data_IF_705193553883
#
_entry.id   IF_705193553883
#
_cell.length_a   1.000
_cell.length_b   1.000
_cell.length_c   1.000
_cell.angle_alpha   90.00
_cell.angle_beta   90.00
_cell.angle_gamma   90.00
#
_symmetry.space_group_name_H-M   'P 1'
#
loop_
_entity.id
_entity.type
_entity.pdbx_description
1 polymer ?
#
# COMPACT_ATOMS: atom_id res chain seq x y z
N UNK A 1 -1.11 -19.97 -4.88
CA UNK A 1 0.37 -19.97 -5.96
C UNK A 1 0.27 -19.89 -7.27
N UNK A 2 0.78 -19.09 -8.11
CA UNK A 2 0.77 -18.55 -9.56
C UNK A 2 1.03 -20.35 -10.14
N UNK A 3 0.46 -19.70 -11.21
CA UNK A 3 0.84 -21.14 -12.59
C UNK A 3 1.96 -20.57 -13.66
N UNK A 4 2.69 -21.60 -14.25
CA UNK A 4 3.22 -20.92 -15.63
C UNK A 4 2.61 -21.17 -16.89
N UNK A 5 2.60 -20.33 -17.32
CA UNK A 5 2.15 -20.39 -19.05
C UNK A 5 3.11 -20.11 -20.14
N UNK A 6 3.12 -20.75 -21.19
CA UNK A 6 3.77 -20.35 -22.09
C UNK A 6 3.40 -19.32 -23.05
N UNK A 7 4.32 -18.49 -24.07
CA UNK A 7 4.35 -17.83 -24.53
C UNK A 7 4.99 -17.88 -25.63
N UNK A 8 4.41 -17.83 -26.90
CA UNK A 8 5.35 -17.76 -27.88
C UNK A 8 5.98 -16.60 -28.01
N UNK A 9 7.24 -16.91 -28.93
CA UNK A 9 7.67 -15.29 -29.32
C UNK A 9 7.90 -14.77 -30.59
N UNK A 10 7.20 -13.73 -30.55
CA UNK A 10 6.69 -12.74 -31.70
C UNK A 10 8.10 -12.97 -33.06
N UNK A 11 9.12 -13.01 -32.59
CA UNK A 11 10.05 -13.75 -33.71
C UNK A 11 10.04 -14.88 -34.61
N UNK A 12 9.11 -16.14 -33.75
CA UNK A 12 9.45 -17.57 -34.02
C UNK A 12 10.59 -17.87 -33.34
N UNK A 13 11.53 -17.82 -32.61
CA UNK A 13 12.67 -18.14 -31.99
C UNK A 13 12.61 -18.98 -31.14
N UNK A 14 11.29 -19.26 -30.63
CA UNK A 14 10.57 -20.32 -29.24
C UNK A 14 9.43 -19.49 -28.32
N UNK A 15 9.66 -20.35 -27.48
CA UNK A 15 8.34 -19.87 -26.85
C UNK A 15 9.39 -19.30 -25.22
N UNK A 16 8.64 -18.71 -24.15
CA UNK A 16 9.60 -18.45 -22.72
C UNK A 16 8.29 -18.83 -21.88
N UNK A 17 8.24 -18.89 -20.79
CA UNK A 17 7.28 -19.11 -19.55
C UNK A 17 6.95 -17.67 -18.93
N UNK A 18 6.03 -17.87 -18.82
CA UNK A 18 5.26 -16.37 -17.44
C UNK A 18 4.93 -17.00 -16.65
N UNK A 19 5.23 -16.55 -15.33
CA UNK A 19 4.24 -16.58 -13.94
C UNK A 19 3.39 -15.87 -13.66
N UNK A 20 2.21 -16.76 -13.70
CA UNK A 20 0.57 -15.89 -13.68
C UNK A 20 0.26 -15.95 -12.13
N UNK A 21 -0.19 -14.90 -11.62
CA UNK A 21 -0.97 -14.91 -10.40
C UNK A 21 -2.66 -13.67 -11.02
N UNK A 22 -3.68 -14.47 -10.35
CA UNK A 22 -4.50 -13.94 -10.73
C UNK A 22 -5.30 -13.33 -9.40
N UNK A 23 -6.68 -12.49 -8.95
CA UNK A 23 -7.25 -11.52 -8.19
C UNK A 23 -8.04 -13.48 -7.92
N UNK A 24 -8.62 -13.28 -6.35
CA UNK A 24 -9.39 -14.69 -5.76
C UNK A 24 -10.40 -14.01 -6.95
N UNK A 25 -11.06 -13.38 -7.94
CA UNK A 25 -12.29 -13.25 -8.48
C UNK A 25 -12.38 -13.85 -9.75
N UNK A 26 -10.41 -14.41 -9.68
CA UNK A 26 -10.41 -15.15 -11.19
C UNK A 26 -10.45 -14.07 -12.56
N UNK A 27 -10.80 -12.50 -12.37
CA UNK A 27 -10.79 -11.83 -13.43
C UNK A 27 -10.36 -10.31 -12.99
N UNK A 28 -9.82 -9.40 -13.76
CA UNK A 28 -9.22 -8.08 -13.71
C UNK A 28 -8.62 -7.84 -14.59
N UNK A 29 -7.82 -6.04 -15.09
CA UNK A 29 -7.28 -5.71 -15.69
C UNK A 29 -5.69 -6.35 -15.52
N UNK A 30 -5.29 -6.11 -16.90
CA UNK A 30 -3.71 -6.99 -16.73
C UNK A 30 -2.94 -6.20 -16.08
N UNK A 31 -1.79 -6.69 -16.26
CA UNK A 31 -0.43 -6.07 -15.53
C UNK A 31 0.71 -7.07 -16.22
N UNK A 32 1.85 -6.53 -17.04
CA UNK A 32 3.00 -7.03 -16.94
C UNK A 32 4.35 -6.81 -15.85
N UNK A 33 4.40 -7.62 -15.63
CA UNK A 33 5.21 -7.10 -14.86
C UNK A 33 7.31 -7.59 -15.13
N UNK A 34 7.91 -6.65 -15.25
CA UNK A 34 9.45 -6.99 -15.81
C UNK A 34 9.96 -6.97 -14.55
N UNK A 35 10.81 -7.98 -14.67
CA UNK A 35 11.72 -8.29 -13.72
C UNK A 35 12.92 -7.80 -13.42
N UNK A 36 13.92 -7.67 -12.27
CA UNK A 36 14.79 -7.71 -12.33
C UNK A 36 16.02 -7.76 -12.44
N UNK A 37 17.24 -7.79 -12.21
CA UNK A 37 18.57 -8.95 -12.82
C UNK A 37 18.78 -10.30 -12.60
N UNK A 38 17.71 -10.48 -11.67
CA UNK A 38 17.60 -11.97 -11.22
C UNK A 38 16.40 -12.73 -11.22
N UNK A 39 16.10 -12.74 -12.30
CA UNK A 39 14.87 -13.30 -13.12
C UNK A 39 13.72 -13.68 -12.79
N UNK A 40 12.75 -14.36 -12.84
CA UNK A 40 11.51 -14.17 -12.03
C UNK A 40 11.52 -15.00 -11.08
N UNK A 41 11.96 -14.31 -9.76
CA UNK A 41 12.78 -14.60 -8.40
C UNK A 41 11.25 -14.45 -7.84
N UNK A 42 11.80 -15.87 -6.11
CA UNK A 42 10.63 -14.88 -5.02
C UNK A 42 9.89 -13.60 -5.11
N UNK A 43 11.04 -12.65 -5.27
CA UNK A 43 10.68 -11.39 -5.51
C UNK A 43 9.81 -10.75 -5.77
N UNK A 44 9.77 -11.35 -7.69
CA UNK A 44 9.47 -11.05 -8.33
C UNK A 44 7.31 -11.87 -8.12
N UNK A 45 8.08 -12.62 -8.32
CA UNK A 45 6.75 -13.51 -7.83
C UNK A 45 5.60 -13.06 -6.82
N UNK A 46 6.07 -13.06 -5.42
CA UNK A 46 5.24 -11.93 -4.66
C UNK A 46 5.05 -10.65 -4.73
N UNK A 47 5.83 -10.05 -5.99
CA UNK A 47 4.84 -8.89 -6.21
C UNK A 47 4.08 -8.83 -7.18
N UNK A 48 3.65 -9.79 -7.72
CA UNK A 48 2.70 -10.71 -8.73
C UNK A 48 1.50 -11.04 -7.93
N UNK A 49 2.02 -11.75 -6.90
CA UNK A 49 0.77 -12.29 -5.90
C UNK A 49 0.03 -11.00 -5.22
N UNK A 50 0.61 -10.04 -5.05
CA UNK A 50 0.24 -8.68 -4.08
C UNK A 50 -0.23 -7.87 -5.30
N UNK A 51 0.06 -7.63 -6.10
CA UNK A 51 -0.98 -7.08 -7.76
C UNK A 51 -2.19 -7.64 -7.63
N UNK A 52 -2.00 -8.96 -7.63
CA UNK A 52 -3.32 -9.87 -7.70
C UNK A 52 -3.73 -10.13 -6.38
N UNK A 53 -3.77 -9.68 -5.50
CA UNK A 53 -4.34 -9.36 -4.34
C UNK A 53 -5.31 -8.10 -4.42
N UNK A 54 -4.77 -7.45 -5.06
CA UNK A 54 -5.14 -5.43 -5.74
C UNK A 54 -6.14 -5.59 -7.05
N UNK A 55 -6.46 -7.01 -7.38
CA UNK A 55 -7.58 -7.20 -8.47
C UNK A 55 -6.81 -7.52 -10.11
N UNK A 56 -5.78 -7.25 -10.33
CA UNK A 56 -4.70 -7.33 -11.07
C UNK A 56 -4.55 -9.03 -11.89
N UNK A 57 -4.72 -9.41 -13.23
CA UNK A 57 -3.71 -10.16 -13.53
C UNK A 57 -3.06 -9.71 -14.20
N UNK A 58 -1.98 -10.89 -13.29
CA UNK A 58 -0.62 -10.60 -13.52
C UNK A 58 0.76 -11.41 -14.15
N UNK A 59 1.40 -11.02 -15.33
CA UNK A 59 1.88 -12.05 -16.12
C UNK A 59 3.48 -11.24 -15.38
N UNK A 60 3.95 -12.48 -15.48
CA UNK A 60 5.99 -12.05 -15.30
C UNK A 60 6.56 -13.14 -16.26
N UNK A 61 6.97 -12.55 -17.02
CA UNK A 61 7.57 -13.07 -18.24
C UNK A 61 8.91 -13.23 -17.95
N UNK A 62 9.68 -14.84 -17.94
CA UNK A 62 11.11 -14.83 -18.35
C UNK A 62 11.72 -14.27 -19.25
N UNK A 63 12.73 -13.14 -19.10
CA UNK A 63 13.17 -12.55 -19.88
C UNK A 63 14.18 -12.76 -20.36
N UNK A 64 14.97 -13.76 -19.44
CA UNK A 64 16.38 -13.56 -19.82
C UNK A 64 16.58 -15.47 -20.43
N UNK A 65 15.08 -16.22 -20.98
CA UNK A 65 15.03 -17.09 -21.49
C UNK A 65 15.84 -17.05 -22.85
N UNK A 66 16.13 -15.97 -23.65
CA UNK A 66 17.13 -16.18 -25.11
C UNK A 66 18.59 -16.45 -23.97
N UNK A 67 19.03 -16.31 -22.70
CA UNK A 67 20.63 -16.37 -22.65
C UNK A 67 20.50 -18.02 -22.02
N UNK A 68 19.74 -17.96 -21.12
CA UNK A 68 19.02 -19.12 -20.56
C UNK A 68 17.80 -19.05 -19.30
N UNK A 69 17.20 -20.13 -19.42
CA UNK A 69 15.23 -20.04 -19.56
C UNK A 69 15.42 -20.43 -17.81
N UNK A 70 15.06 -19.75 -16.90
CA UNK A 70 14.58 -20.72 -15.54
C UNK A 70 14.98 -19.73 -14.76
N UNK A 71 16.19 -18.54 -15.01
CA UNK A 71 16.55 -17.75 -14.07
C UNK A 71 15.90 -17.29 -13.01
N UNK A 72 16.14 -17.99 -11.91
CA UNK A 72 15.77 -17.72 -10.38
C UNK A 72 16.74 -17.20 -9.41
N UNK A 73 17.56 -16.25 -9.14
CA UNK A 73 18.11 -16.30 -8.33
C UNK A 73 18.21 -15.35 -6.93
N UNK A 74 19.02 -15.99 -6.03
CA UNK A 74 18.95 -14.73 -4.86
C UNK A 74 19.78 -13.49 -5.37
N UNK A 75 20.14 -13.17 -3.62
CA UNK A 75 21.24 -11.63 -3.28
C UNK A 75 22.47 -12.43 -2.84
N UNK A 76 23.03 -13.79 -2.99
CA UNK A 76 24.20 -13.80 -2.25
C UNK A 76 25.41 -12.90 -3.73
N UNK A 77 26.84 -12.65 -3.14
CA UNK A 77 27.69 -12.41 -3.87
C UNK A 77 27.79 -13.06 -5.10
N UNK A 78 27.81 -14.30 -5.08
CA UNK A 78 27.65 -15.28 -6.46
C UNK A 78 27.03 -15.46 -7.15
N UNK A 79 25.46 -15.05 -6.34
CA UNK A 79 24.16 -14.61 -7.49
C UNK A 79 23.74 -13.32 -8.22
N UNK A 80 24.76 -12.51 -7.29
CA UNK A 80 25.06 -11.37 -8.01
C UNK A 80 25.76 -11.22 -8.99
N UNK A 81 26.88 -11.81 -8.86
CA UNK A 81 27.71 -11.44 -10.20
C UNK A 81 27.33 -12.54 -11.37
N UNK A 82 26.58 -13.52 -11.15
CA UNK A 82 25.60 -14.23 -12.16
C UNK A 82 24.60 -13.26 -12.48
N UNK A 83 23.98 -12.64 -12.47
CA UNK A 83 23.04 -11.86 -12.43
C UNK A 83 23.73 -10.56 -13.30
N UNK A 84 24.45 -10.16 -13.08
CA UNK A 84 25.27 -8.72 -13.38
C UNK A 84 25.56 -9.44 -15.38
N UNK A 85 26.06 -10.64 -14.74
CA UNK A 85 26.65 -11.20 -16.00
C UNK A 85 25.61 -11.46 -16.99
N UNK A 86 24.42 -12.03 -16.91
CA UNK A 86 23.10 -12.43 -17.42
C UNK A 86 22.35 -10.83 -18.30
N UNK A 87 22.73 -9.56 -16.87
CA UNK A 87 22.54 -8.42 -17.56
C UNK A 87 22.97 -7.71 -18.71
N UNK A 88 24.59 -7.48 -18.64
CA UNK A 88 25.40 -7.43 -19.49
C UNK A 88 25.18 -8.57 -20.90
N UNK A 89 25.07 -9.45 -21.21
CA UNK A 89 24.51 -10.18 -21.92
C UNK A 89 23.12 -9.66 -22.22
N UNK A 90 21.92 -8.84 -21.66
CA UNK A 90 20.65 -8.70 -22.28
C UNK A 90 20.68 -8.28 -23.22
N UNK A 91 19.51 -8.59 -24.11
CA UNK A 91 19.45 -7.63 -25.22
C UNK A 91 17.89 -6.70 -24.99
N UNK A 92 18.13 -5.33 -25.06
CA UNK A 92 17.23 -4.66 -24.64
C UNK A 92 15.84 -4.71 -25.61
N UNK A 93 16.50 -4.17 -26.84
CA UNK A 93 15.23 -4.87 -28.24
C UNK A 93 14.36 -5.86 -28.07
N UNK A 94 15.56 -7.20 -27.96
CA UNK A 94 14.64 -8.38 -27.81
C UNK A 94 13.89 -8.34 -26.76
N UNK A 95 14.46 -8.53 -25.85
CA UNK A 95 13.24 -7.97 -24.21
C UNK A 95 12.07 -7.19 -24.33
N UNK A 96 11.93 -6.73 -25.10
CA UNK A 96 10.74 -5.32 -25.86
C UNK A 96 10.01 -6.32 -26.45
N UNK A 97 10.44 -6.62 -27.58
CA UNK A 97 9.99 -7.62 -28.11
C UNK A 97 9.17 -8.91 -27.27
N UNK A 98 9.62 -9.10 -26.49
CA UNK A 98 8.84 -10.53 -25.58
C UNK A 98 8.01 -9.63 -24.80
N UNK A 99 8.17 -8.75 -24.05
CA UNK A 99 7.05 -7.89 -23.53
C UNK A 99 6.09 -7.80 -24.24
N UNK A 100 6.35 -7.08 -25.55
CA UNK A 100 4.81 -7.24 -26.43
C UNK A 100 4.71 -8.42 -26.45
N UNK A 101 5.12 -9.90 -27.03
CA UNK A 101 4.31 -11.02 -26.68
C UNK A 101 3.58 -11.27 -25.50
N UNK A 102 4.34 -10.70 -24.47
CA UNK A 102 3.91 -10.98 -22.92
C UNK A 102 2.25 -10.59 -22.68
N UNK A 103 2.35 -9.50 -23.55
CA UNK A 103 1.23 -7.77 -23.58
C UNK A 103 -0.16 -8.75 -24.58
N UNK A 104 0.20 -9.14 -25.65
CA UNK A 104 -0.81 -9.90 -26.31
C UNK A 104 -1.32 -11.06 -25.81
N UNK A 105 -0.44 -12.09 -25.16
CA UNK A 105 -0.74 -13.08 -24.40
C UNK A 105 -1.81 -13.06 -23.20
N UNK A 106 -1.51 -12.00 -22.94
CA UNK A 106 -2.42 -11.93 -21.52
C UNK A 106 -3.81 -10.67 -21.69
N UNK A 107 -3.62 -9.92 -23.01
CA UNK A 107 -5.22 -9.83 -23.37
C UNK A 107 -5.79 -10.83 -24.18
N UNK A 108 -4.95 -12.23 -24.55
CA UNK A 108 -5.70 -13.10 -24.96
C UNK A 108 -6.13 -13.89 -23.93
N UNK A 109 -5.88 -13.59 -22.70
CA UNK A 109 -5.68 -14.57 -21.40
C UNK A 109 -7.42 -14.45 -20.83
N UNK A 110 -7.72 -16.27 -20.27
CA UNK A 110 -8.87 -16.14 -19.59
C UNK A 110 -8.86 -15.68 -18.55
N UNK A 111 -9.80 -14.65 -18.17
CA UNK A 111 -9.94 -13.65 -17.11
C UNK A 111 -8.76 -12.14 -17.51
N UNK A 112 -8.47 -11.62 -18.00
CA UNK A 112 -8.22 -10.42 -18.87
C UNK A 112 -9.64 -9.83 -18.83
N UNK A 113 -8.89 -8.76 -18.41
CA UNK A 113 -10.67 -7.71 -18.88
C UNK A 113 -10.02 -6.17 -18.81
N UNK A 114 -10.55 -5.54 -19.46
CA UNK A 114 -10.03 -3.81 -20.02
C UNK A 114 -8.77 -3.79 -20.47
N UNK A 115 -8.27 -3.09 -19.77
CA UNK A 115 -6.73 -2.08 -20.36
C UNK A 115 -5.83 -3.28 -19.57
N UNK A 116 -4.27 -3.37 -20.38
CA UNK A 116 -3.11 -3.41 -19.95
C UNK A 116 -2.05 -2.64 -19.34
N UNK A 117 -1.56 -2.63 -18.41
CA UNK A 117 -0.56 -1.95 -17.77
C UNK A 117 1.07 -2.51 -17.39
N UNK A 118 2.11 -2.05 -17.08
CA UNK A 118 3.28 -2.93 -17.22
C UNK A 118 4.10 -1.98 -15.63
N UNK A 119 4.77 -2.87 -14.97
CA UNK A 119 5.56 -1.95 -14.18
C UNK A 119 7.04 -3.12 -14.40
N UNK A 120 7.69 -2.23 -13.78
CA UNK A 120 9.21 -3.31 -13.34
C UNK A 120 9.90 -2.53 -12.99
N UNK A 121 11.35 -3.48 -11.95
CA UNK A 121 12.00 -2.94 -11.36
C UNK A 121 13.35 -3.11 -11.68
N UNK A 122 14.19 -2.23 -11.43
CA UNK A 122 15.76 -2.08 -11.84
C UNK A 122 16.03 -2.10 -13.65
N UNK A 123 16.14 -3.01 -13.84
CA UNK A 123 16.13 -3.82 -15.35
C UNK A 123 14.90 -3.08 -15.99
N UNK A 124 14.08 -4.28 -15.16
CA UNK A 124 12.29 -3.90 -15.51
C UNK A 124 12.02 -2.70 -15.52
N UNK A 125 12.74 -1.47 -14.82
CA UNK A 125 12.13 -0.24 -14.86
C UNK A 125 12.47 0.64 -16.44
N UNK A 126 13.67 0.17 -16.58
CA UNK A 126 13.77 0.88 -17.99
C UNK A 126 12.81 0.14 -19.28
N UNK A 127 12.99 -1.06 -18.83
CA UNK A 127 12.18 -1.80 -19.63
C UNK A 127 10.58 -1.41 -19.76
N UNK A 128 10.18 -1.08 -18.35
CA UNK A 128 8.87 -0.72 -18.44
C UNK A 128 8.49 0.85 -19.23
N UNK A 129 9.58 2.00 -19.30
CA UNK A 129 9.71 2.95 -19.98
C UNK A 129 9.79 2.43 -21.70
N UNK A 130 10.80 1.69 -21.85
CA UNK A 130 10.70 1.06 -23.26
C UNK A 130 9.22 0.75 -24.14
N UNK A 131 8.54 0.05 -23.01
CA UNK A 131 7.66 -0.91 -23.32
C UNK A 131 6.16 0.40 -23.33
N UNK A 132 6.33 1.11 -22.93
CA UNK A 132 5.63 2.53 -22.89
C UNK A 132 5.80 2.94 -24.47
N UNK A 133 6.56 2.86 -24.50
CA UNK A 133 7.30 4.26 -26.19
C UNK A 133 6.88 3.25 -27.39
N UNK A 134 7.07 1.88 -27.38
CA UNK A 134 7.23 0.69 -28.18
C UNK A 134 6.23 -0.10 -28.41
N UNK A 135 5.10 0.09 -27.64
CA UNK A 135 3.93 -0.89 -27.11
C UNK A 135 2.51 0.00 -27.07
N UNK A 136 1.22 -0.34 -27.22
CA UNK A 136 0.37 0.01 -27.00
C UNK A 136 -0.16 -0.44 -25.07
N UNK A 137 0.58 -0.59 -24.28
CA UNK A 137 -0.17 -0.02 -23.22
C UNK A 137 -0.63 0.93 -22.60
N UNK A 138 -1.48 0.52 -21.43
CA UNK A 138 -2.29 1.93 -21.34
C UNK A 138 -1.98 2.59 -20.61
N UNK A 139 -0.65 2.16 -19.06
CA UNK A 139 0.03 2.15 -18.28
C UNK A 139 1.64 2.43 -17.94
N UNK A 140 2.00 2.70 -17.55
CA UNK A 140 3.57 2.43 -17.32
C UNK A 140 4.05 2.89 -16.05
N UNK A 141 4.87 1.70 -15.04
CA UNK A 141 5.22 2.19 -13.55
C UNK A 141 7.21 1.66 -14.20
N UNK A 142 8.00 2.78 -13.70
CA UNK A 142 9.25 2.32 -13.65
C UNK A 142 9.96 3.00 -11.94
N UNK A 143 10.38 1.57 -11.78
CA UNK A 143 10.73 1.51 -10.14
C UNK A 143 13.05 1.48 -10.36
N UNK A 144 13.06 2.69 -9.69
CA UNK A 144 14.57 2.84 -9.70
C UNK A 144 15.23 1.95 -11.20
N UNK A 145 14.75 2.48 -12.37
CA UNK A 145 14.86 2.03 -13.35
C UNK A 145 16.34 2.83 -13.68
N UNK A 146 16.97 1.46 -14.55
CA UNK A 146 18.77 2.04 -14.93
C UNK A 146 18.89 2.29 -16.38
N UNK A 147 19.67 3.41 -16.27
CA UNK A 147 19.98 3.54 -17.87
C UNK A 147 18.94 4.35 -18.81
N UNK A 148 17.98 4.72 -18.52
CA UNK A 148 16.76 5.72 -18.81
C UNK A 148 17.37 6.48 -19.61
N UNK A 149 17.82 7.24 -18.99
CA UNK A 149 18.75 8.25 -19.65
C UNK A 149 19.18 7.97 -21.70
N UNK A 150 19.75 6.93 -21.41
CA UNK A 150 19.80 6.46 -23.00
C UNK A 150 18.74 6.37 -24.05
N UNK A 151 17.76 6.36 -23.73
CA UNK A 151 16.55 6.36 -24.25
C UNK A 151 15.77 7.51 -24.28
N UNK A 152 16.05 8.66 -23.70
CA UNK A 152 15.05 10.08 -24.07
C UNK A 152 15.06 9.96 -25.14
N UNK A 153 15.58 10.25 -25.92
CA UNK A 153 14.98 10.16 -27.70
C UNK A 153 13.05 9.68 -28.21
N UNK A 154 13.24 8.39 -27.21
CA UNK A 154 12.26 7.85 -27.01
C UNK A 154 10.38 8.34 -26.49
N UNK A 155 11.36 9.36 -26.13
CA UNK A 155 10.31 10.01 -24.83
C UNK A 155 8.80 10.52 -25.70
N UNK A 156 8.94 10.98 -26.78
CA UNK A 156 8.15 11.47 -27.77
C UNK A 156 7.08 10.35 -28.51
N UNK A 157 7.62 8.91 -27.99
CA UNK A 157 6.57 8.12 -28.53
C UNK A 157 5.91 7.55 -26.90
N UNK A 158 6.01 7.77 -25.90
CA UNK A 158 5.28 7.81 -25.09
C UNK A 158 4.04 8.43 -24.92
N UNK A 159 2.74 7.54 -24.70
CA UNK A 159 1.39 7.88 -25.35
C UNK A 159 0.60 8.08 -23.73
N UNK A 160 1.02 7.04 -22.83
CA UNK A 160 0.25 6.67 -21.91
C UNK A 160 1.09 7.13 -20.20
N UNK A 161 0.24 6.98 -19.34
CA UNK A 161 0.29 7.88 -18.51
C UNK A 161 1.54 7.05 -17.94
N UNK A 162 2.65 7.64 -17.26
CA UNK A 162 3.33 7.03 -16.99
C UNK A 162 4.47 7.71 -15.41
N UNK A 163 4.51 6.48 -14.57
CA UNK A 163 5.19 7.07 -12.80
C UNK A 163 7.05 6.84 -12.97
N UNK A 164 7.55 7.18 -12.65
CA UNK A 164 8.72 7.26 -12.16
C UNK A 164 9.05 7.24 -10.51
N UNK A 165 9.56 6.14 -9.83
CA UNK A 165 9.99 5.91 -9.00
C UNK A 165 11.26 5.98 -8.39
N UNK A 166 12.38 7.21 -8.33
CA UNK A 166 13.75 7.04 -8.10
C UNK A 166 14.56 7.19 -6.48
N UNK A 167 15.32 6.65 -6.39
CA UNK A 167 16.21 6.91 -5.13
C UNK A 167 16.85 7.52 -5.53
N UNK A 168 17.48 8.54 -4.14
CA UNK A 168 17.72 9.85 -4.02
C UNK A 168 19.29 9.63 -4.66
N UNK A 169 19.71 8.30 -3.70
CA UNK A 169 21.15 8.33 -3.42
C UNK A 169 21.79 6.66 -4.74
N UNK A 170 20.83 6.30 -5.20
CA UNK A 170 20.92 5.48 -6.45
C UNK A 170 22.09 5.70 -7.70
N UNK A 171 23.26 4.33 -7.15
CA UNK A 171 24.39 5.14 -8.03
C UNK A 171 23.82 4.51 -9.41
N UNK A 172 23.36 4.04 -9.28
CA UNK A 172 22.68 3.18 -11.14
C UNK A 172 22.07 4.29 -11.70
N UNK A 173 21.24 5.14 -11.26
CA UNK A 173 20.39 6.23 -11.69
C UNK A 173 20.87 7.57 -11.08
N UNK A 174 22.25 8.15 -10.95
CA UNK A 174 22.59 9.28 -10.68
C UNK A 174 21.92 10.51 -11.05
N UNK A 175 21.86 11.55 -10.22
CA UNK A 175 20.82 12.83 -10.26
C UNK A 175 21.12 13.31 -11.65
N UNK A 176 22.15 13.19 -12.32
CA UNK A 176 21.75 13.75 -13.53
C UNK A 176 21.68 13.22 -14.78
N UNK A 177 21.35 11.69 -14.56
CA UNK A 177 20.70 10.93 -15.48
C UNK A 177 19.36 10.84 -15.01
N UNK A 178 18.55 11.03 -13.98
CA UNK A 178 17.03 11.32 -13.47
C UNK A 178 16.89 12.64 -13.77
N UNK A 179 17.73 13.58 -13.97
CA UNK A 179 17.93 14.97 -14.67
C UNK A 179 17.74 15.46 -16.07
N UNK A 180 18.11 14.35 -16.63
CA UNK A 180 18.11 14.19 -18.29
C UNK A 180 16.77 13.97 -18.32
N UNK A 181 16.48 12.21 -17.51
CA UNK A 181 14.85 11.91 -18.13
C UNK A 181 13.91 13.00 -17.79
N UNK A 182 13.79 13.29 -16.82
CA UNK A 182 12.78 14.61 -16.52
C UNK A 182 12.86 15.51 -17.65
N UNK A 183 14.02 16.31 -17.57
CA UNK A 183 14.06 17.26 -18.58
C UNK A 183 12.82 16.52 -19.74
N UNK A 184 13.58 15.87 -20.52
CA UNK A 184 12.82 14.96 -21.45
C UNK A 184 11.33 14.80 -21.96
N UNK A 185 11.15 14.61 -20.38
CA UNK A 185 9.13 14.72 -20.24
C UNK A 185 9.06 16.28 -19.90
N UNK A 186 9.57 17.47 -20.27
CA UNK A 186 9.31 18.70 -19.21
C UNK A 186 8.30 18.78 -20.57
N UNK A 187 7.31 19.45 -20.06
CA UNK A 187 5.59 19.43 -20.87
C UNK A 187 4.69 18.28 -21.07
N UNK A 188 5.28 17.21 -20.89
CA UNK A 188 4.26 16.12 -21.14
C UNK A 188 3.41 15.60 -20.25
N UNK A 189 2.53 15.61 -20.42
CA UNK A 189 0.68 14.93 -20.35
C UNK A 189 1.32 13.90 -19.48
N UNK A 190 0.78 13.17 -18.18
CA UNK A 190 0.83 12.11 -17.50
C UNK A 190 2.30 11.53 -17.24
N UNK A 191 3.05 11.75 -17.22
CA UNK A 191 4.57 11.88 -16.53
C UNK A 191 5.05 12.53 -15.21
N UNK A 192 4.44 11.67 -14.22
CA UNK A 192 4.69 11.87 -12.75
C UNK A 192 6.29 11.25 -12.18
N UNK A 193 7.05 11.74 -11.13
CA UNK A 193 8.49 11.81 -10.94
C UNK A 193 8.35 12.00 -9.54
N UNK A 194 8.76 10.94 -8.73
CA UNK A 194 8.96 11.03 -7.40
C UNK A 194 10.13 10.72 -6.97
N UNK A 195 11.22 11.67 -6.29
CA UNK A 195 12.23 11.22 -6.08
C UNK A 195 12.45 10.44 -4.23
N UNK A 196 12.94 9.13 -3.74
CA UNK A 196 12.71 9.11 -2.53
C UNK A 196 13.98 9.45 -1.61
N UNK A 197 13.63 10.28 -0.45
CA UNK A 197 15.43 10.51 0.46
C UNK A 197 15.38 9.87 1.21
N UNK A 198 17.03 9.80 1.19
CA UNK A 198 17.84 8.98 1.40
C UNK A 198 17.51 7.28 1.11
N UNK A 199 16.98 7.19 0.11
CA UNK A 199 16.72 5.34 -0.35
C UNK A 199 17.91 5.55 -1.20
N UNK A 200 18.24 4.06 -1.26
CA UNK A 200 19.00 3.83 -2.39
C UNK A 200 18.39 2.71 -3.26
N UNK A 201 19.01 2.57 -4.54
CA UNK A 201 18.83 1.23 -5.53
C UNK A 201 17.88 0.19 -4.41
N UNK A 202 16.96 -0.26 -5.27
CA UNK A 202 16.30 -1.21 -4.84
C UNK A 202 15.47 -0.58 -3.44
N UNK A 203 15.04 -0.03 -2.91
CA UNK A 203 14.45 0.71 -1.63
C UNK A 203 13.25 -0.54 -1.92
N UNK A 204 12.26 -0.66 -2.88
CA UNK A 204 11.19 -0.94 -2.72
C UNK A 204 11.28 -2.28 -2.64
N UNK A 205 12.45 -3.53 -2.76
CA UNK A 205 12.28 -4.53 -2.56
C UNK A 205 12.65 -5.24 -0.99
N UNK A 206 11.55 -5.80 -0.73
CA UNK A 206 11.52 -6.51 0.82
C UNK A 206 12.79 -7.44 1.00
N UNK A 207 13.39 -7.50 0.22
CA UNK A 207 14.48 -8.31 0.54
C UNK A 207 15.90 -7.63 0.20
N UNK A 208 16.84 -7.53 1.48
CA UNK A 208 18.11 -7.02 1.28
C UNK A 208 18.01 -5.67 1.91
N UNK A 209 19.35 -4.96 2.54
CA UNK A 209 19.74 -4.00 3.12
C UNK A 209 19.17 -2.61 3.04
N UNK A 210 18.81 -2.10 1.42
CA UNK A 210 18.34 -0.96 0.85
C UNK A 210 16.68 -1.60 1.04
N UNK A 211 15.83 -1.85 1.60
CA UNK A 211 14.44 -1.45 1.50
C UNK A 211 14.12 -0.80 2.87
N UNK A 212 13.10 0.12 2.49
CA UNK A 212 12.87 0.89 3.14
C UNK A 212 11.35 1.03 2.94
N UNK A 213 10.64 0.56 3.86
CA UNK A 213 9.08 0.74 4.46
C UNK A 213 8.31 1.47 4.02
N UNK A 214 8.41 2.94 4.12
CA UNK A 214 7.86 4.08 4.41
C UNK A 214 8.25 4.44 2.65
N UNK A 215 9.15 4.54 2.08
CA UNK A 215 9.27 4.35 0.68
C UNK A 215 8.84 4.07 -0.46
N UNK A 216 8.96 2.57 -0.06
CA UNK A 216 8.28 1.29 -0.40
C UNK A 216 6.75 1.40 -0.74
N UNK A 217 6.02 1.60 0.85
CA UNK A 217 4.45 1.78 1.09
C UNK A 217 4.35 2.91 0.10
N UNK A 218 5.18 4.29 0.20
CA UNK A 218 4.20 5.53 -0.64
C UNK A 218 4.85 5.25 -2.24
N UNK A 219 5.42 4.53 -2.83
CA UNK A 219 5.64 3.99 -4.00
C UNK A 219 4.84 3.07 -4.46
N UNK A 220 4.17 2.47 -4.12
CA UNK A 220 3.05 1.12 -4.04
C UNK A 220 2.15 2.11 -4.02
N UNK A 221 1.55 2.77 -2.96
CA UNK A 221 0.14 3.96 -2.78
C UNK A 221 0.15 4.37 -4.62
N UNK A 222 1.32 5.07 -5.19
CA UNK A 222 1.58 5.91 -5.73
C UNK A 222 1.33 4.67 -7.48
N UNK A 223 1.42 3.92 -7.62
CA UNK A 223 1.90 3.08 -8.77
C UNK A 223 0.09 2.13 -8.73
N UNK A 224 -0.62 2.05 -7.38
CA UNK A 224 -2.24 1.46 -7.60
C UNK A 224 -2.72 2.66 -7.80
N UNK A 225 -2.64 4.30 -7.40
CA UNK A 225 -2.93 5.60 -8.05
C UNK A 225 -3.27 5.53 -9.45
N UNK A 226 -2.47 5.28 -9.90
CA UNK A 226 -2.57 4.98 -11.41
C UNK A 226 -3.19 4.11 -11.81
N UNK A 227 -2.84 2.57 -11.15
CA UNK A 227 -3.45 1.54 -12.19
C UNK A 227 -4.49 1.76 -11.66
N UNK A 228 -5.25 2.44 -10.63
CA UNK A 228 -6.73 2.88 -10.49
C UNK A 228 -7.37 3.26 -11.38
N UNK A 229 -6.62 4.37 -11.71
CA UNK A 229 -7.42 5.43 -12.22
C UNK A 229 -7.53 5.23 -13.40
N UNK A 230 -6.32 4.42 -14.39
CA UNK A 230 -6.51 3.69 -16.20
C UNK A 230 -6.88 2.54 -16.27
N UNK A 231 -6.53 2.05 -15.00
CA UNK A 231 -7.10 0.11 -15.61
C UNK A 231 -8.62 0.02 -14.80
N UNK A 232 -8.86 0.46 -13.75
CA UNK A 232 -9.28 -0.65 -12.35
C UNK A 232 -8.40 -1.37 -11.87
N UNK A 233 -9.56 -1.50 -11.01
CA UNK A 233 -10.67 -2.03 -10.19
C UNK A 233 -10.83 -0.24 -9.85
N UNK A 234 -11.66 -0.13 -9.39
CA UNK A 234 -12.26 1.26 -8.58
C UNK A 234 -13.11 0.38 -7.26
N UNK A 235 -12.15 0.69 -5.64
CA UNK A 235 -12.87 0.42 -5.03
C UNK A 235 -13.06 1.53 -4.01
N UNK A 236 -14.27 2.19 -3.56
CA UNK A 236 -14.81 2.68 -2.78
C UNK A 236 -14.72 2.30 -0.97
N UNK A 237 -13.44 2.97 -0.57
CA UNK A 237 -12.38 2.62 0.83
C UNK A 237 -13.16 3.17 1.71
N UNK A 238 -14.04 3.96 1.49
CA UNK A 238 -14.74 4.42 2.13
C UNK A 238 -15.82 4.32 2.74
N UNK A 239 -16.57 3.31 1.22
CA UNK A 239 -17.94 2.13 2.00
C UNK A 239 -17.40 1.17 2.05
N UNK A 240 -16.46 0.75 1.55
CA UNK A 240 -16.14 -0.75 2.26
C UNK A 240 -15.93 -0.20 3.92
N UNK A 241 -15.06 0.76 4.23
CA UNK A 241 -15.21 0.85 5.76
C UNK A 241 -16.47 1.09 6.71
N UNK A 242 -16.81 1.77 6.19
CA UNK A 242 -18.82 1.94 6.66
C UNK A 242 -19.33 0.50 6.79
N UNK A 243 -19.39 0.05 6.07
CA UNK A 243 -19.48 -1.42 5.61
C UNK A 243 -19.09 -2.36 7.26
N UNK A 244 -18.04 -2.17 7.03
CA UNK A 244 -17.26 -2.68 8.10
C UNK A 244 -17.54 -2.54 10.03
N UNK A 245 -17.42 -1.29 10.05
CA UNK A 245 -17.97 -0.71 10.71
C UNK A 245 -19.13 -1.04 11.73
N UNK A 246 -20.43 -1.29 10.24
CA UNK A 246 -21.35 -1.29 10.31
C UNK A 246 -21.97 -2.71 11.04
N UNK A 247 -21.27 -4.06 10.54
CA UNK A 247 -20.83 -5.04 11.03
C UNK A 247 -20.59 -5.10 12.70
N UNK A 248 -19.41 -4.33 12.77
CA UNK A 248 -19.10 -4.57 14.53
C UNK A 248 -20.04 -3.47 15.51
N UNK A 249 -20.73 -2.51 15.06
CA UNK A 249 -21.28 -1.54 16.33
C UNK A 249 -23.02 -1.85 15.81
N UNK A 250 -23.63 -1.44 14.19
CA UNK A 250 -24.82 -1.98 14.06
C UNK A 250 -25.34 -3.21 14.18
N UNK A 251 -25.08 -4.24 13.13
CA UNK A 251 -25.38 -5.61 13.54
C UNK A 251 -24.95 -6.46 14.17
N UNK A 252 -23.49 -6.28 14.87
CA UNK A 252 -22.90 -7.23 15.81
C UNK A 252 -22.79 -8.29 15.43
N UNK A 253 -22.45 -8.38 13.99
CA UNK A 253 -22.27 -9.83 13.24
C UNK A 253 -20.90 -10.49 12.99
N UNK A 254 -20.70 -10.93 14.00
CA UNK A 254 -18.54 -11.28 13.65
C UNK A 254 -18.53 -11.95 12.46
N UNK A 255 -18.99 -12.61 12.20
CA UNK A 255 -19.16 -13.55 10.57
C UNK A 255 -18.37 -12.38 9.51
N UNK A 256 -20.27 -11.63 9.44
CA UNK A 256 -20.37 -10.57 8.37
C UNK A 256 -18.75 -9.57 8.33
N UNK A 257 -18.27 -9.24 9.75
CA UNK A 257 -17.33 -8.61 10.04
C UNK A 257 -16.29 -8.92 9.61
N UNK A 258 -15.57 -10.33 9.82
CA UNK A 258 -14.85 -10.93 9.35
C UNK A 258 -14.55 -11.38 7.84
N UNK A 259 -15.88 -11.24 7.13
CA UNK A 259 -16.10 -11.30 5.66
C UNK A 259 -15.63 -10.05 5.14
N UNK A 260 -14.77 -8.57 5.80
CA UNK A 260 -14.80 -7.52 4.90
C UNK A 260 -13.47 -7.10 5.00
N UNK A 261 -12.69 -8.70 5.61
CA UNK A 261 -11.15 -8.71 5.96
C UNK A 261 -10.59 -9.75 5.05
N UNK A 262 -9.38 -9.92 4.87
CA UNK A 262 -8.36 -10.28 3.75
C UNK A 262 -8.03 -11.86 5.07
N UNK A 263 -8.13 -12.96 4.14
CA UNK A 263 -7.51 -13.96 4.73
C UNK A 263 -6.80 -14.17 6.44
N UNK A 264 -5.22 -13.15 5.96
CA UNK A 264 -4.70 -12.62 7.39
C UNK A 264 -4.60 -11.72 7.63
N UNK A 265 -5.69 -11.17 8.35
CA UNK A 265 -6.11 -9.62 8.49
C UNK A 265 -5.15 -9.08 10.10
N UNK A 266 -5.00 -8.25 10.49
CA UNK A 266 -4.49 -7.85 11.61
C UNK A 266 -5.25 -6.69 11.96
N UNK A 267 -5.66 -6.24 13.16
CA UNK A 267 -5.79 -5.30 13.85
C UNK A 267 -5.10 -5.09 15.64
N UNK A 268 -4.87 -3.93 15.55
CA UNK A 268 -4.58 -3.23 16.75
C UNK A 268 -4.54 -2.10 17.34
N UNK A 269 -5.26 -1.83 18.61
CA UNK A 269 -5.59 -0.56 19.38
C UNK A 269 -4.33 -0.69 20.32
N UNK A 270 -3.68 -0.06 19.74
CA UNK A 270 -2.56 0.90 20.20
C UNK A 270 -2.58 1.48 21.84
N UNK A 271 -2.92 1.93 22.36
CA UNK A 271 -3.27 1.81 23.88
C UNK A 271 -3.21 1.10 24.70
N UNK A 272 -4.02 -0.30 24.39
CA UNK A 272 -4.43 -1.39 25.16
C UNK A 272 -3.17 -2.53 24.44
N UNK A 273 -2.83 -2.65 23.47
CA UNK A 273 -2.14 -3.82 22.60
C UNK A 273 -3.30 -4.73 22.39
N UNK A 274 -4.60 -4.44 22.03
CA UNK A 274 -5.60 -5.16 21.53
C UNK A 274 -5.66 -5.43 20.45
N UNK A 275 -6.60 -6.44 20.31
CA UNK A 275 -6.91 -7.01 18.57
C UNK A 275 -6.47 -8.56 18.34
N UNK A 276 -5.71 -8.75 17.60
CA UNK A 276 -5.03 -9.78 16.62
C UNK A 276 -4.22 -9.84 15.81
N UNK A 277 -3.78 -11.29 15.25
CA UNK A 277 -3.24 -11.10 13.85
C UNK A 277 -3.52 -12.56 13.24
N UNK A 278 -3.92 -12.73 11.79
CA UNK A 278 -4.77 -13.84 11.31
C UNK A 278 -6.55 -13.68 11.74
N UNK A 279 -7.24 -14.68 11.03
CA UNK A 279 -8.57 -14.98 10.97
C UNK A 279 -8.65 -15.64 12.14
N UNK A 280 -8.04 -16.18 12.96
CA UNK A 280 -8.26 -17.19 14.21
C UNK A 280 -8.63 -16.15 15.09
N UNK A 281 -7.38 -15.32 15.66
CA UNK A 281 -7.15 -14.38 16.65
C UNK A 281 -8.00 -13.22 16.62
N UNK A 282 -8.47 -12.76 15.15
CA UNK A 282 -9.61 -12.17 15.23
C UNK A 282 -10.82 -12.00 15.45
N UNK A 283 -11.56 -13.16 15.17
CA UNK A 283 -12.65 -14.04 15.28
C UNK A 283 -13.02 -14.20 16.54
N UNK A 284 -12.29 -14.70 17.02
CA UNK A 284 -11.63 -14.83 18.89
C UNK A 284 -12.47 -13.48 19.49
N UNK A 285 -11.32 -12.37 19.36
CA UNK A 285 -10.89 -11.07 19.82
C UNK A 285 -12.49 -10.38 19.20
N UNK A 286 -12.88 -10.33 18.31
CA UNK A 286 -14.41 -9.51 18.10
C UNK A 286 -15.78 -10.35 18.61
N UNK A 287 -15.49 -11.88 18.57
CA UNK A 287 -16.42 -12.59 19.16
C UNK A 287 -16.87 -12.53 20.89
N UNK A 288 -15.45 -12.17 21.38
CA UNK A 288 -15.56 -12.65 23.09
C UNK A 288 -14.95 -11.20 23.68
N UNK A 289 -14.33 -10.12 22.82
CA UNK A 289 -13.62 -9.31 23.71
C UNK A 289 -13.79 -7.67 22.97
N UNK A 290 -14.35 -7.81 21.72
CA UNK A 290 -14.92 -6.25 21.24
C UNK A 290 -16.42 -6.25 20.88
N UNK A 291 -17.11 -6.90 19.89
CA UNK A 291 -18.58 -6.77 19.05
C UNK A 291 -19.67 -6.78 20.35
N UNK A 292 -19.61 -7.48 20.97
CA UNK A 292 -20.27 -7.56 22.50
C UNK A 292 -19.67 -7.00 23.80
N UNK A 293 -18.33 -6.91 23.86
CA UNK A 293 -18.00 -6.15 24.67
C UNK A 293 -18.81 -4.25 24.63
N UNK A 294 -18.90 -4.13 23.59
CA UNK A 294 -19.20 -2.86 23.41
C UNK A 294 -20.66 -2.20 24.13
N UNK A 295 -20.81 -1.39 24.64
CA UNK A 295 -21.94 -0.87 25.56
C UNK A 295 -23.08 -0.80 24.30
N UNK A 296 -24.66 -0.90 24.47
CA UNK A 296 -25.51 -0.48 23.38
C UNK A 296 -26.08 0.69 22.98
N UNK A 297 -25.46 1.84 23.75
CA UNK A 297 -25.52 3.36 23.60
C UNK A 297 -24.10 3.88 22.43
N UNK A 298 -23.12 2.73 22.53
CA UNK A 298 -21.56 3.12 21.84
C UNK A 298 -22.18 4.00 20.39
N UNK A 299 -21.67 4.83 20.33
CA UNK A 299 -21.78 5.34 18.68
C UNK A 299 -20.26 6.23 18.73
N UNK A 300 -19.86 6.36 17.17
CA UNK A 300 -19.01 6.81 15.97
C UNK A 300 -19.65 8.44 15.71
N UNK A 301 -19.01 9.07 16.52
CA UNK A 301 -19.23 10.55 15.58
C UNK A 301 -18.34 10.74 14.58
N UNK A 302 -18.70 10.82 13.40
CA UNK A 302 -17.01 10.78 12.00
C UNK A 302 -17.31 12.38 11.85
N UNK A 303 -16.11 12.77 11.75
CA UNK A 303 -15.59 14.18 11.91
C UNK A 303 -14.70 14.38 10.57
N UNK A 304 -13.68 14.09 10.22
CA UNK A 304 -12.73 13.79 9.07
C UNK A 304 -12.25 12.27 8.52
N UNK A 305 -12.46 12.46 7.29
CA UNK A 305 -11.79 11.11 6.45
C UNK A 305 -10.67 11.79 5.46
N UNK A 306 -9.63 11.20 5.44
CA UNK A 306 -9.25 10.97 4.29
C UNK A 306 -8.62 9.86 3.50
N UNK A 307 -8.63 9.85 2.26
CA UNK A 307 -8.58 8.54 1.30
C UNK A 307 -7.59 8.45 0.26
N UNK A 308 -6.69 6.79 0.40
CA UNK A 308 -5.69 7.18 -0.46
C UNK A 308 -6.16 6.10 -1.46
N UNK A 309 -4.79 5.59 -2.24
CA UNK A 309 -5.42 4.34 -2.87
C UNK A 309 -5.34 3.38 -1.95
N UNK A 310 -4.98 3.07 -0.74
CA UNK A 310 -4.43 1.13 -0.54
C UNK A 310 -5.12 1.92 1.25
N UNK A 311 -5.03 2.90 1.35
CA UNK A 311 -5.52 3.22 3.09
C UNK A 311 -6.58 4.40 3.33
N UNK A 312 -6.82 4.82 4.27
CA UNK A 312 -7.75 5.24 5.05
C UNK A 312 -7.63 6.21 6.37
N UNK A 313 -8.21 7.43 6.76
CA UNK A 313 -7.32 7.88 8.07
C UNK A 313 -8.93 8.36 8.41
N UNK A 314 -9.62 7.78 9.29
CA UNK A 314 -11.00 8.21 10.01
C UNK A 314 -10.51 8.98 11.19
N UNK A 315 -10.82 10.66 11.36
CA UNK A 315 -11.05 11.08 12.43
C UNK A 315 -12.46 11.07 13.29
N UNK A 316 -12.46 10.71 14.44
CA UNK A 316 -13.74 10.32 14.94
C UNK A 316 -14.12 10.38 16.31
N UNK A 317 -15.16 10.99 16.83
CA UNK A 317 -15.48 10.13 18.53
C UNK A 317 -16.17 8.96 18.67
N UNK A 318 -15.57 8.47 19.48
CA UNK A 318 -15.88 7.52 20.28
C UNK A 318 -16.64 7.15 21.76
N UNK A 319 -18.28 7.31 21.24
CA UNK A 319 -19.21 7.97 22.88
C UNK A 319 -19.53 6.73 23.03
N UNK A 320 -19.82 6.51 24.81
CA UNK A 320 -20.50 5.65 25.40
C UNK A 320 -20.69 5.79 26.78
N UNK A 321 -21.52 5.35 27.29
CA UNK A 321 -21.63 4.92 28.82
C UNK A 321 -21.04 3.59 29.11
N UNK A 322 -19.93 3.64 30.05
CA UNK A 322 -19.19 2.57 31.03
C UNK A 322 -20.26 1.87 31.56
N UNK A 323 -21.03 0.78 31.11
CA UNK A 323 -22.69 0.34 31.78
C UNK A 323 -21.64 -1.48 31.71
N UNK A 324 -20.99 -1.63 31.12
CA UNK A 324 -20.41 -2.96 31.30
C UNK A 324 -18.87 -2.76 31.21
N UNK A 325 -18.11 -4.19 31.48
CA UNK A 325 -16.78 -4.23 30.95
C UNK A 325 -16.52 -3.90 29.78
N UNK A 326 -15.34 -3.87 29.07
CA UNK A 326 -15.03 -3.27 27.85
C UNK A 326 -13.64 -3.60 28.17
N UNK A 327 -13.11 -4.96 28.24
CA UNK A 327 -11.87 -5.47 28.54
C UNK A 327 -10.73 -5.18 27.40
N UNK A 328 -11.11 -5.16 25.79
CA UNK A 328 -10.36 -4.34 24.76
C UNK A 328 -10.05 -2.78 25.22
N UNK A 329 -10.54 -1.74 25.64
CA UNK A 329 -10.16 -0.37 26.14
C UNK A 329 -10.08 -0.19 28.10
N UNK A 330 -10.77 -1.02 28.26
CA UNK A 330 -10.29 -1.05 29.89
C UNK A 330 -10.36 -2.23 30.31
N UNK A 331 -9.33 -2.76 30.49
CA UNK A 331 -9.41 -4.29 31.13
C UNK A 331 -8.93 -4.21 32.51
N UNK A 332 -9.88 -5.15 33.29
CA UNK A 332 -10.04 -5.27 34.50
C UNK A 332 -10.29 -4.23 35.21
N UNK A 333 -11.45 -2.96 34.62
CA UNK A 333 -11.68 -1.70 35.11
C UNK A 333 -13.32 -2.32 35.21
N UNK A 334 -13.96 -2.00 36.30
CA UNK A 334 -15.15 -2.32 36.60
C UNK A 334 -16.23 -1.46 36.10
N UNK A 335 -17.26 -1.66 35.47
CA UNK A 335 -18.49 -0.49 35.21
C UNK A 335 -18.79 0.57 36.12
N UNK A 336 -18.33 2.09 35.88
CA UNK A 336 -18.68 2.81 36.09
C UNK A 336 -20.30 3.44 36.52
N UNK A 337 -20.79 3.21 35.26
CA UNK A 337 -21.98 4.17 34.74
C UNK A 337 -22.10 5.14 34.32
N UNK A 338 -20.52 5.71 33.83
CA UNK A 338 -19.98 7.16 33.38
C UNK A 338 -20.06 7.25 32.05
N UNK A 339 -20.49 8.15 31.35
CA UNK A 339 -20.48 8.77 29.72
C UNK A 339 -19.42 8.81 29.83
N UNK A 340 -18.80 8.59 28.43
CA UNK A 340 -17.34 8.85 27.82
C UNK A 340 -17.43 9.36 26.50
N UNK A 341 -16.86 10.28 26.13
CA UNK A 341 -16.59 11.01 24.97
C UNK A 341 -14.92 11.06 24.57
N UNK A 342 -14.50 10.44 23.28
CA UNK A 342 -12.78 10.13 23.17
C UNK A 342 -12.76 10.60 22.04
N UNK A 343 -11.51 11.80 21.48
CA UNK A 343 -11.27 11.28 20.11
C UNK A 343 -10.75 10.20 19.78
N UNK A 344 -10.93 9.45 18.40
CA UNK A 344 -10.12 8.03 17.77
C UNK A 344 -9.90 8.37 16.83
N UNK A 345 -8.68 8.23 16.64
CA UNK A 345 -8.10 8.00 15.40
C UNK A 345 -7.80 6.45 14.39
N UNK A 346 -8.42 6.18 13.44
CA UNK A 346 -8.44 4.92 12.89
C UNK A 346 -7.78 4.74 11.49
N UNK A 347 -6.46 3.94 11.34
CA UNK A 347 -5.48 4.05 9.96
C UNK A 347 -5.87 2.66 9.83
N UNK A 348 -6.50 2.43 8.98
CA UNK A 348 -7.16 1.40 7.74
C UNK A 348 -6.32 1.29 6.77
N UNK A 349 -6.26 -0.13 6.11
CA UNK A 349 -4.99 -0.29 4.82
C UNK A 349 -6.00 -1.81 4.03
N UNK A 350 -6.14 -1.53 2.95
CA UNK A 350 -6.28 -2.40 2.05
C UNK A 350 -6.07 -3.30 1.17
N UNK A 351 -6.53 -4.47 1.04
CA UNK A 351 -6.01 -4.92 -0.53
C UNK A 351 -7.05 -5.43 -1.24
N UNK A 352 -7.10 -4.56 -2.23
CA UNK A 352 -8.00 -4.85 -3.03
C UNK A 352 -9.77 -4.19 -2.66
N UNK A 353 -10.86 -4.69 -2.57
CA UNK A 353 -11.54 -4.59 -1.97
C UNK A 353 -11.79 -5.12 -0.03
N UNK A 354 -11.06 -5.60 0.33
CA UNK A 354 -10.49 -6.21 1.45
C UNK A 354 -9.79 -5.23 2.82
N UNK A 355 -10.34 -5.38 3.93
CA UNK A 355 -9.53 -4.35 4.99
C UNK A 355 -8.14 -5.34 5.21
N UNK A 356 -7.20 -5.17 5.67
CA UNK A 356 -6.03 -5.83 5.59
C UNK A 356 -5.48 -5.51 6.80
N UNK A 357 -5.50 -4.42 7.53
CA UNK A 357 -4.82 -4.02 8.52
C UNK A 357 -5.65 -2.69 9.29
N UNK A 358 -5.54 -2.54 10.81
CA UNK A 358 -6.03 -1.50 11.00
C UNK A 358 -5.10 -1.24 12.59
N UNK A 359 -5.08 0.27 12.29
CA UNK A 359 -4.03 1.25 13.76
C UNK A 359 -5.25 1.69 14.26
N UNK A 360 -6.10 1.41 15.50
CA UNK A 360 -6.82 2.87 16.10
C UNK A 360 -6.14 2.70 17.54
N UNK A 361 -6.01 4.56 17.77
CA UNK A 361 -5.38 5.13 18.09
C UNK A 361 -6.80 5.81 19.03
N UNK A 362 -6.81 6.16 20.76
CA UNK A 362 -7.30 7.16 21.52
C UNK A 362 -6.25 7.68 22.88
N UNK A 363 -6.65 8.86 23.15
CA UNK A 363 -5.72 9.01 24.29
C UNK A 363 -6.35 8.45 25.86
N UNK A 364 -5.54 7.37 25.94
CA UNK A 364 -6.05 6.06 27.39
C UNK A 364 -6.26 7.44 28.57
N UNK A 365 -5.40 7.94 29.07
CA UNK A 365 -5.66 9.29 30.22
C UNK A 365 -6.95 9.65 30.13
N UNK A 366 -7.68 10.53 28.72
CA UNK A 366 -8.54 10.76 29.16
C UNK A 366 -9.74 9.98 29.27
N UNK A 367 -9.40 8.56 28.84
CA UNK A 367 -10.96 7.93 29.27
C UNK A 367 -10.67 7.71 30.31
N UNK A 368 -9.82 6.98 31.09
CA UNK A 368 -9.43 6.86 32.59
C UNK A 368 -10.10 8.15 33.50
N UNK A 369 -9.43 9.82 32.91
CA UNK A 369 -10.01 10.79 33.85
C UNK A 369 -11.45 10.80 33.91
N UNK A 370 -12.43 10.44 32.62
CA UNK A 370 -13.99 10.98 32.30
C UNK A 370 -14.52 9.63 33.31
N UNK A 371 -14.18 8.25 33.24
CA UNK A 371 -14.73 7.36 34.09
C UNK A 371 -14.13 7.28 35.65
N UNK A 372 -13.26 8.33 36.31
CA UNK A 372 -13.11 8.60 37.14
C UNK A 372 -12.08 7.73 37.93
N UNK A 373 -11.65 7.11 37.27
CA UNK A 373 -10.31 5.78 37.21
C UNK A 373 -8.82 6.80 37.50
N UNK A 374 -8.81 7.72 36.91
CA UNK A 374 -7.20 9.02 36.88
C UNK A 374 -8.11 10.23 37.57
N UNK A 375 -7.37 10.60 38.53
CA UNK A 375 -7.47 11.87 39.30
C UNK A 375 -6.70 12.92 38.46
N UNK A 376 -7.16 13.84 37.47
CA UNK A 376 -6.20 14.95 36.42
C UNK A 376 -5.32 15.69 37.45
N UNK A 377 -5.61 16.33 38.79
CA UNK A 377 -4.82 16.55 40.06
C UNK A 377 -3.20 16.66 40.01
N UNK A 378 -2.72 17.66 39.12
CA UNK A 378 -1.12 17.52 39.10
C UNK A 378 -0.59 16.84 37.96
N UNK A 379 -1.58 16.56 36.87
CA UNK A 379 -0.86 15.83 35.75
C UNK A 379 -1.28 16.25 34.58
N UNK A 380 -0.86 16.73 33.66
CA UNK A 380 -1.06 17.05 32.37
C UNK A 380 -1.75 16.39 31.43
N UNK A 381 -3.01 15.80 32.27
CA UNK A 381 -4.19 15.05 30.92
C UNK A 381 -5.17 15.51 31.16
N UNK A 382 -6.35 15.75 30.27
CA UNK A 382 -7.76 16.39 30.01
C UNK A 382 -8.10 15.35 29.72
N UNK A 383 -9.75 15.60 30.52
CA UNK A 383 -10.83 14.81 30.38
C UNK A 383 -11.59 14.65 29.04
N UNK A 384 -13.17 14.97 29.24
CA UNK A 384 -13.98 14.90 28.02
C UNK A 384 -13.70 16.55 27.35
N UNK A 385 -12.55 17.23 28.17
CA UNK A 385 -12.65 18.65 27.13
C UNK A 385 -11.53 18.43 25.79
N UNK A 386 -11.34 17.15 25.78
CA UNK A 386 -10.41 16.43 24.19
C UNK A 386 -11.13 16.56 23.17
N UNK A 387 -12.66 16.31 23.39
CA UNK A 387 -13.44 15.94 22.36
C UNK A 387 -14.08 16.67 22.00
N UNK A 388 -14.97 18.16 23.22
CA UNK A 388 -14.98 18.88 23.09
C UNK A 388 -14.33 20.39 22.04
N UNK A 389 -13.14 20.30 22.80
CA UNK A 389 -12.24 20.93 22.18
C UNK A 389 -11.90 20.63 20.53
N UNK A 390 -12.29 19.34 20.08
CA UNK A 390 -12.24 18.62 19.11
C UNK A 390 -13.40 19.63 18.25
N UNK A 391 -14.61 19.41 18.32
CA UNK A 391 -15.70 20.00 18.16
C UNK A 391 -15.52 21.17 17.86
N UNK A 392 -15.20 22.05 18.84
CA UNK A 392 -15.57 23.61 18.84
C UNK A 392 -13.87 24.35 18.95
N UNK A 393 -13.12 24.45 18.11
CA UNK A 393 -11.74 24.85 17.90
C UNK A 393 -11.85 26.58 18.68
N UNK A 394 -13.45 27.15 19.04
CA UNK A 394 -13.30 28.45 19.69
C UNK A 394 -12.96 28.27 21.11
N UNK A 395 -12.83 27.21 21.78
CA UNK A 395 -13.01 27.00 23.09
C UNK A 395 -11.40 26.72 23.58
N UNK A 396 -11.01 27.08 24.61
CA UNK A 396 -9.51 27.50 25.08
C UNK A 396 -8.56 26.76 25.12
N UNK A 397 -7.25 27.07 24.30
CA UNK A 397 -6.30 26.24 24.06
C UNK A 397 -5.27 26.23 25.06
N UNK A 398 -4.61 25.84 25.21
CA UNK A 398 -3.15 25.99 26.31
C UNK A 398 -3.49 25.85 27.91
N UNK A 399 -4.90 24.80 27.91
CA UNK A 399 -5.23 25.25 29.78
C UNK A 399 -4.57 24.31 30.43
N UNK A 400 -3.94 23.95 29.95
CA UNK A 400 -2.93 22.47 30.68
C UNK A 400 -1.35 23.20 31.03
N UNK A 401 -1.05 24.13 29.98
CA UNK A 401 0.19 25.12 30.46
C UNK A 401 0.34 25.99 31.02
N UNK A 402 0.36 25.79 32.52
CA UNK A 402 0.47 27.00 33.44
C UNK A 402 1.94 28.23 33.03
N UNK A 403 2.71 27.83 32.02
CA UNK A 403 3.52 28.81 31.68
C UNK A 403 2.81 29.88 30.33
N UNK A 404 1.67 29.44 30.06
CA UNK A 404 1.31 30.35 29.03
C UNK A 404 0.94 31.23 29.30
N UNK A 405 -0.20 31.81 30.18
CA UNK A 405 -0.45 33.17 30.75
C UNK A 405 1.13 34.11 30.69
N UNK A 406 1.80 33.51 31.46
CA UNK A 406 2.82 34.17 31.44
C UNK A 406 3.67 35.19 30.53
N UNK A 407 3.39 33.83 28.85
CA UNK A 407 4.30 33.89 28.13
C UNK A 407 3.23 35.68 26.61
N UNK A 408 2.46 36.05 27.22
CA UNK A 408 1.58 36.60 26.50
C UNK A 408 2.31 38.32 26.51
N UNK A 409 3.15 38.98 27.63
CA UNK A 409 3.71 39.74 27.64
C UNK A 409 5.23 39.79 27.05
N UNK A 410 5.77 38.12 26.53
CA UNK A 410 6.92 38.51 25.56
C UNK A 410 7.00 39.16 24.19
N UNK A 411 8.01 40.13 24.27
CA UNK A 411 8.07 40.51 22.97
C UNK A 411 8.64 39.53 21.86
N UNK A 412 8.11 38.81 20.78
CA UNK A 412 9.07 38.49 19.90
C UNK A 412 9.91 38.73 19.56
#
# INVERSE_FOLDING_TARGET
MGELVSIEASDGSGSFAAYVAKPATGKGPGIVLAQEIFGVNGYVRRTADRLAEEGYVVFAPDLFWRIEPGIDLGYSPDEWQRAFGLFQAFDVDKGIEDLGAAIAALRAYDGQVGGVGTVGHCLGGKLAMLTAARTDVDCAVSYYGVGLEAHVDEVDQITCPIVFHFAELDSYAPQEARDQVQTAFAGKAGASFYTYVGCDHAFARDEGEHFDKLAASMANDRTLGLFRKVLGPAYDLSALWDQHCYHEFATRNVPDTMATMVAEPYVNHIPTMTGGVGAQELSRFYRWHFVDANPPDTKLVRLSRTVGATSLVDEMLFCFTHTREIDWMLPGVAPTGKYVEIPLVAIVNFRGDQLYHEHIYWDQASVLVQIGALDPNGLPVAGIETAKKLLDEALPSNTLMAAWATSADKAD
#
